data_IF_827867345109
#
_entry.id   IF_827867345109
#
_cell.length_a   1.000
_cell.length_b   1.000
_cell.length_c   1.000
_cell.angle_alpha   90.00
_cell.angle_beta   90.00
_cell.angle_gamma   90.00
#
_symmetry.space_group_name_H-M   'P 1'
#
loop_
_entity.id
_entity.type
_entity.pdbx_description
1 polymer ?
#
# COMPACT_ATOMS: atom_id res chain seq x y z
N UNK A 1 -25.66 22.28 36.81
CA UNK A 1 -24.43 23.42 37.28
C UNK A 1 -24.04 22.87 38.65
N UNK A 2 -22.55 22.98 38.34
CA UNK A 2 -21.68 22.64 39.41
C UNK A 2 -20.68 23.67 39.85
N UNK A 3 -21.39 25.04 39.97
CA UNK A 3 -20.58 26.51 40.80
C UNK A 3 -21.01 26.28 41.90
N UNK A 4 -19.26 26.30 42.85
CA UNK A 4 -19.54 26.51 44.17
C UNK A 4 -18.99 25.36 44.77
N UNK A 5 -18.79 23.79 44.27
CA UNK A 5 -18.67 22.73 45.20
C UNK A 5 -16.81 22.42 44.85
N UNK A 6 -16.38 22.39 46.05
CA UNK A 6 -15.05 21.72 46.02
C UNK A 6 -14.73 20.09 45.98
N UNK A 7 -14.57 20.13 44.60
CA UNK A 7 -14.31 19.01 44.02
C UNK A 7 -12.60 18.48 44.27
N UNK A 8 -12.43 17.46 44.56
CA UNK A 8 -11.29 16.81 44.84
C UNK A 8 -10.87 15.35 43.72
N UNK A 9 -9.83 15.97 42.57
CA UNK A 9 -9.84 14.56 41.54
C UNK A 9 -8.58 14.11 41.77
N UNK A 10 -8.49 13.03 42.04
CA UNK A 10 -7.41 12.41 42.41
C UNK A 10 -6.47 12.24 40.92
N UNK A 11 -5.59 12.74 41.36
CA UNK A 11 -4.73 12.64 40.12
C UNK A 11 -3.06 11.76 40.32
N UNK A 12 -2.62 11.53 39.24
CA UNK A 12 -1.33 10.50 39.34
C UNK A 12 -0.58 11.22 38.38
N UNK A 13 0.93 11.61 38.87
CA UNK A 13 2.14 12.50 38.05
C UNK A 13 2.75 11.34 37.85
N UNK A 14 3.25 11.32 36.85
CA UNK A 14 4.68 9.73 36.40
C UNK A 14 5.33 11.19 35.71
N UNK A 15 6.57 11.22 36.75
CA UNK A 15 8.00 12.15 35.84
C UNK A 15 8.84 11.07 35.04
N UNK A 16 9.22 11.92 34.59
CA UNK A 16 10.33 10.92 33.59
C UNK A 16 10.29 9.48 32.61
N UNK A 17 8.63 9.17 32.43
CA UNK A 17 8.23 8.29 31.63
C UNK A 17 9.33 8.22 29.87
N UNK A 18 9.44 7.11 29.61
CA UNK A 18 10.01 7.29 28.19
C UNK A 18 9.00 7.66 27.38
N UNK A 19 9.34 7.73 26.08
CA UNK A 19 8.38 8.23 25.19
C UNK A 19 7.36 7.09 24.81
N UNK A 20 7.40 5.73 24.88
CA UNK A 20 7.01 5.05 24.54
C UNK A 20 5.63 4.51 25.33
N UNK A 21 6.42 4.76 26.87
CA UNK A 21 5.67 4.63 28.00
C UNK A 21 4.39 5.52 27.51
N UNK A 22 5.00 6.96 27.60
CA UNK A 22 3.74 8.21 27.27
C UNK A 22 2.75 7.88 26.33
N UNK A 23 2.97 7.25 24.98
CA UNK A 23 2.38 6.79 24.21
C UNK A 23 1.25 5.53 24.61
N UNK A 24 1.96 4.43 25.08
CA UNK A 24 0.88 3.51 25.88
C UNK A 24 0.04 3.90 26.40
N UNK A 25 0.41 4.74 27.39
CA UNK A 25 -0.71 5.37 28.05
C UNK A 25 -1.62 6.09 27.72
N UNK A 26 -1.23 7.20 26.46
CA UNK A 26 -2.75 7.91 26.18
C UNK A 26 -3.34 7.03 25.13
N UNK A 27 -2.71 5.47 24.17
CA UNK A 27 -3.79 4.91 23.84
C UNK A 27 -4.29 4.65 24.88
N UNK A 28 -3.98 3.54 25.79
CA UNK A 28 -4.76 2.52 26.59
C UNK A 28 -6.33 3.54 27.52
N UNK A 29 -5.80 4.82 28.02
CA UNK A 29 -6.69 5.72 28.35
C UNK A 29 -8.16 6.74 27.24
N UNK A 30 -7.54 6.47 26.13
CA UNK A 30 -8.34 7.05 25.06
C UNK A 30 -9.47 6.20 24.71
N UNK A 31 -8.66 4.76 24.17
CA UNK A 31 -9.73 3.87 23.84
C UNK A 31 -10.61 3.25 24.61
N UNK A 32 -10.01 3.08 25.77
CA UNK A 32 -11.34 2.59 26.44
C UNK A 32 -12.78 3.67 26.61
N UNK A 33 -12.31 5.14 26.37
CA UNK A 33 -13.79 5.86 26.16
C UNK A 33 -14.00 6.58 24.99
N UNK A 34 -13.45 6.70 24.37
CA UNK A 34 -13.59 6.97 22.73
C UNK A 34 -13.00 5.56 21.82
N UNK A 35 -14.12 5.46 21.01
CA UNK A 35 -13.83 4.30 19.90
C UNK A 35 -12.47 5.04 18.86
N UNK A 36 -11.09 5.14 19.40
CA UNK A 36 -9.79 5.65 18.28
C UNK A 36 -10.32 4.53 17.63
N UNK A 37 -10.30 4.62 16.11
CA UNK A 37 -9.63 3.60 15.11
C UNK A 37 -8.68 3.18 14.85
N UNK A 38 -8.09 2.05 15.02
CA UNK A 38 -6.50 1.56 14.94
C UNK A 38 -5.70 1.96 13.91
N UNK A 39 -5.94 2.93 13.01
CA UNK A 39 -5.20 3.97 12.33
C UNK A 39 -4.56 4.90 12.85
N UNK A 40 -4.75 5.53 13.99
CA UNK A 40 -4.35 6.81 14.91
C UNK A 40 -3.37 6.06 15.59
N UNK A 41 -3.45 4.80 16.38
CA UNK A 41 -2.33 4.23 16.88
C UNK A 41 -1.36 4.11 16.42
N UNK A 42 -1.42 4.45 14.82
CA UNK A 42 0.30 4.26 13.49
C UNK A 42 0.85 4.95 13.80
N UNK A 43 0.49 6.40 14.01
CA UNK A 43 1.11 8.01 13.86
C UNK A 43 1.63 8.20 15.39
N UNK A 44 1.54 7.90 16.60
CA UNK A 44 1.70 7.80 17.73
C UNK A 44 2.36 6.86 18.47
N UNK A 45 2.52 5.33 18.06
CA UNK A 45 2.82 4.65 18.69
C UNK A 45 3.79 3.82 17.25
N UNK A 46 5.20 4.25 17.48
CA UNK A 46 6.06 3.72 17.05
C UNK A 46 6.30 2.11 17.65
N UNK A 47 6.02 1.20 16.16
CA UNK A 47 6.39 -0.20 16.20
C UNK A 47 6.07 -0.93 17.40
N UNK A 48 5.86 -0.60 18.87
CA UNK A 48 5.68 -1.60 19.72
C UNK A 48 4.36 -1.49 20.41
N UNK A 49 3.11 -1.23 19.27
CA UNK A 49 1.70 -1.54 20.15
C UNK A 49 1.08 -2.93 18.91
N UNK A 50 1.59 -3.03 17.87
CA UNK A 50 1.62 -3.96 16.79
C UNK A 50 1.19 -5.43 17.28
N UNK A 51 0.37 -6.49 17.39
CA UNK A 51 -0.22 -7.65 17.26
C UNK A 51 0.47 -8.30 15.46
N UNK A 52 0.37 -7.10 14.72
CA UNK A 52 0.10 -7.84 13.44
C UNK A 52 1.31 -6.71 12.62
N UNK A 53 2.76 -6.93 12.97
CA UNK A 53 3.64 -6.32 12.14
C UNK A 53 3.52 -6.65 10.83
N UNK A 54 2.97 -7.44 10.09
CA UNK A 54 2.99 -7.27 8.28
C UNK A 54 1.99 -5.98 8.02
N UNK A 55 0.49 -6.17 8.93
CA UNK A 55 -0.09 -5.11 8.24
C UNK A 55 0.15 -3.63 8.68
N UNK A 56 1.57 -3.62 9.96
CA UNK A 56 2.33 -2.44 10.38
C UNK A 56 2.85 -1.95 8.92
N UNK A 57 3.57 -2.91 8.30
CA UNK A 57 4.53 -2.88 7.49
C UNK A 57 3.84 -2.41 5.70
N UNK A 58 2.36 -2.67 5.48
CA UNK A 58 1.14 -2.63 4.93
C UNK A 58 0.89 -1.45 5.05
N UNK A 59 1.00 -0.35 5.95
CA UNK A 59 0.68 0.90 6.24
C UNK A 59 1.58 1.52 5.48
N UNK A 60 2.99 1.66 6.33
CA UNK A 60 4.38 2.55 6.02
C UNK A 60 4.67 2.64 4.61
N UNK A 61 4.12 1.23 3.84
CA UNK A 61 4.20 1.38 1.94
C UNK A 61 3.54 2.39 1.93
N UNK A 62 1.79 2.29 2.06
CA UNK A 62 1.17 2.76 1.58
C UNK A 62 0.81 4.46 2.22
N UNK A 63 1.90 4.83 3.13
CA UNK A 63 1.86 6.12 3.39
C UNK A 63 3.68 6.53 2.79
N UNK A 64 4.67 5.50 2.64
CA UNK A 64 5.66 5.98 1.52
C UNK A 64 5.22 6.10 -0.20
N UNK A 65 3.91 5.32 -0.46
CA UNK A 65 3.45 5.81 -1.91
C UNK A 65 2.61 6.93 -1.97
N UNK A 66 2.10 7.60 -0.59
CA UNK A 66 1.57 9.01 -0.55
C UNK A 66 1.95 10.33 -0.24
N UNK A 67 3.48 9.86 0.52
CA UNK A 67 4.05 11.10 0.82
C UNK A 67 4.96 11.53 0.16
N UNK A 68 5.73 10.80 -0.55
CA UNK A 68 6.81 11.02 -1.39
C UNK A 68 6.74 11.35 -3.18
N UNK A 69 7.03 12.52 -3.25
CA UNK A 69 6.80 13.53 -4.29
C UNK A 69 6.96 13.08 -5.71
N UNK A 70 8.27 12.21 -5.81
CA UNK A 70 8.39 11.26 -6.82
C UNK A 70 7.53 9.95 -6.71
N UNK A 71 6.87 9.62 -5.90
CA UNK A 71 5.66 8.78 -6.43
C UNK A 71 4.88 9.47 -6.82
N UNK A 72 3.93 8.47 -8.34
CA UNK A 72 2.74 8.68 -9.00
C UNK A 72 1.16 8.77 -8.21
N UNK A 73 1.11 8.19 -7.05
CA UNK A 73 0.32 8.03 -6.08
C UNK A 73 0.57 9.23 -5.36
N UNK A 74 1.08 9.88 -5.27
CA UNK A 74 1.39 11.37 -4.51
C UNK A 74 0.23 12.08 -4.29
N UNK A 75 -0.44 12.24 -2.85
CA UNK A 75 -1.46 12.42 -2.32
C UNK A 75 -2.91 11.97 -3.58
N UNK A 76 -2.96 11.16 -3.01
CA UNK A 76 -3.62 10.19 -3.95
C UNK A 76 -4.69 9.50 -3.12
N UNK A 77 -4.21 9.37 -2.09
CA UNK A 77 -4.29 7.67 -0.91
C UNK A 77 -5.06 9.11 0.20
N UNK A 78 -6.03 8.56 0.91
CA UNK A 78 -6.98 9.23 2.34
C UNK A 78 -6.17 8.42 3.30
N UNK A 79 -5.28 9.14 4.19
CA UNK A 79 -4.32 8.50 5.02
C UNK A 79 -5.40 9.29 6.20
N UNK A 80 -5.67 7.79 7.47
CA UNK A 80 -6.20 7.57 8.35
C UNK A 80 -7.19 8.27 8.30
N UNK A 81 -8.31 8.04 6.75
CA UNK A 81 -9.67 8.18 6.84
C UNK A 81 -10.45 9.90 6.37
N UNK A 82 -8.99 10.03 6.36
CA UNK A 82 -9.36 12.07 5.81
C UNK A 82 -8.34 12.21 4.57
N UNK A 83 -8.12 13.37 4.29
CA UNK A 83 -7.32 13.83 3.31
C UNK A 83 -8.25 13.99 2.17
N UNK A 84 -7.32 14.37 0.93
CA UNK A 84 -7.73 15.16 -0.46
C UNK A 84 -7.76 13.67 -0.94
N UNK A 85 -6.88 12.61 -1.05
CA UNK A 85 -6.94 11.46 -2.02
C UNK A 85 -8.11 11.21 -2.01
N UNK A 86 -8.13 9.97 -3.61
CA UNK A 86 -9.35 9.45 -4.01
C UNK A 86 -9.61 8.01 -3.45
N UNK A 87 -8.53 7.04 -3.01
CA UNK A 87 -8.19 6.30 -2.50
C UNK A 87 -7.90 5.90 -1.10
N UNK A 88 -8.88 5.14 -0.52
CA UNK A 88 -8.87 4.72 1.40
C UNK A 88 -7.11 4.04 1.35
N UNK A 89 -6.79 4.07 2.11
CA UNK A 89 -5.41 3.35 2.83
C UNK A 89 -5.78 1.77 3.02
N UNK A 90 -6.64 1.49 3.73
CA UNK A 90 -7.13 0.54 4.20
C UNK A 90 -7.30 -0.98 3.80
N UNK A 91 -7.24 -1.17 1.87
CA UNK A 91 -8.02 -1.91 1.23
C UNK A 91 -6.64 -1.99 0.45
N UNK A 92 -6.18 -1.41 0.83
CA UNK A 92 -4.14 -1.36 0.24
C UNK A 92 -3.24 -1.89 1.08
N UNK A 93 -3.56 -1.82 2.03
CA UNK A 93 -2.81 -2.15 3.23
C UNK A 93 -2.85 -3.05 3.90
N UNK A 94 -4.76 -4.15 3.46
CA UNK A 94 -4.76 -5.71 4.14
C UNK A 94 -4.16 -5.91 2.89
N UNK A 95 -4.39 -5.93 1.46
CA UNK A 95 -3.28 -6.53 0.43
C UNK A 95 -2.25 -6.51 0.14
N UNK A 96 -0.90 -5.54 0.91
CA UNK A 96 0.43 -5.80 1.23
C UNK A 96 0.29 -6.45 2.18
N UNK A 97 -0.60 -6.84 3.63
CA UNK A 97 -0.07 -7.58 4.50
C UNK A 97 0.03 -8.77 4.54
N UNK A 98 -0.76 -9.60 2.92
CA UNK A 98 -0.57 -11.15 2.52
C UNK A 98 1.38 -11.17 1.93
N UNK A 99 1.90 -10.37 1.60
CA UNK A 99 3.08 -10.10 1.26
C UNK A 99 4.01 -10.33 2.07
N UNK A 100 3.58 -10.07 3.68
CA UNK A 100 4.56 -10.27 4.41
C UNK A 100 4.24 -11.19 5.80
N UNK A 101 2.64 -12.15 4.98
CA UNK A 101 2.15 -13.28 5.87
C UNK A 101 3.40 -14.25 5.79
N UNK A 102 3.34 -15.56 6.43
CA UNK A 102 4.14 -16.57 6.64
C UNK A 102 3.73 -16.99 5.09
N UNK A 103 4.96 -17.76 3.84
CA UNK A 103 5.04 -17.69 3.11
C UNK A 103 4.75 -16.92 1.95
N UNK A 104 4.72 -15.70 2.74
CA UNK A 104 4.84 -14.59 1.21
C UNK A 104 6.38 -14.00 0.77
N UNK A 105 6.33 -13.41 -0.24
CA UNK A 105 7.48 -13.02 -0.91
C UNK A 105 8.59 -12.60 -0.42
N UNK A 106 7.78 -11.72 1.06
CA UNK A 106 8.91 -11.01 1.93
C UNK A 106 9.35 -11.77 2.82
N UNK A 107 8.69 -13.25 3.06
CA UNK A 107 8.89 -13.64 4.13
C UNK A 107 10.16 -14.40 4.39
N UNK A 108 11.15 -13.95 5.87
CA UNK A 108 12.63 -14.90 5.64
C UNK A 108 13.69 -13.72 5.58
N UNK A 109 13.56 -12.49 5.23
CA UNK A 109 14.69 -11.30 5.23
C UNK A 109 14.97 -10.79 6.52
N UNK A 110 15.42 -10.29 7.23
CA UNK A 110 16.01 -9.23 8.70
C UNK A 110 15.14 -8.14 8.14
N UNK A 111 14.08 -7.76 9.37
CA UNK A 111 12.53 -6.96 9.56
C UNK A 111 12.90 -5.63 8.72
N UNK A 112 14.46 -4.96 9.35
CA UNK A 112 14.83 -3.51 8.62
C UNK A 112 14.94 -3.41 7.10
N UNK A 113 15.59 -4.14 6.85
CA UNK A 113 16.38 -4.45 5.50
C UNK A 113 14.89 -4.56 4.47
N UNK A 114 14.13 -6.04 4.94
CA UNK A 114 13.10 -5.92 4.23
C UNK A 114 12.25 -5.00 3.97
N UNK A 115 12.18 -4.24 4.94
CA UNK A 115 10.86 -3.29 5.02
C UNK A 115 11.47 -1.94 3.87
N UNK A 116 12.40 -1.66 3.90
CA UNK A 116 13.14 -0.41 3.08
C UNK A 116 13.13 -1.08 2.00
N UNK A 117 13.35 -1.96 1.71
CA UNK A 117 13.28 -2.78 0.24
C UNK A 117 11.99 -2.70 -0.24
N UNK A 118 11.21 -3.15 0.66
CA UNK A 118 9.87 -3.53 0.27
C UNK A 118 9.42 -1.90 -0.63
N UNK A 119 9.56 -0.69 0.64
CA UNK A 119 9.13 0.64 0.25
C UNK A 119 9.53 1.07 -1.11
N UNK A 120 11.01 1.04 -1.14
CA UNK A 120 12.25 0.91 -2.53
C UNK A 120 11.08 0.45 -4.11
N UNK A 121 11.15 -0.78 -3.65
CA UNK A 121 9.88 -1.71 -4.58
C UNK A 121 8.59 -1.01 -5.24
N UNK A 122 8.43 -1.20 -3.80
CA UNK A 122 6.54 -0.24 -4.38
C UNK A 122 6.68 0.96 -5.10
N UNK A 123 7.71 1.82 -4.73
CA UNK A 123 7.85 3.25 -5.15
C UNK A 123 7.99 3.19 -6.32
N UNK A 124 9.34 2.45 -6.63
CA UNK A 124 9.42 2.54 -8.53
C UNK A 124 8.35 1.54 -9.40
N UNK A 125 8.09 0.57 -8.57
CA UNK A 125 6.71 0.03 -9.42
C UNK A 125 5.40 0.47 -10.06
N UNK A 126 5.30 1.12 -8.99
CA UNK A 126 3.84 2.48 -9.44
C UNK A 126 4.51 3.54 -10.35
N UNK A 127 5.42 3.66 -10.24
CA UNK A 127 6.88 4.49 -11.22
C UNK A 127 6.54 3.80 -12.59
N UNK A 128 6.88 3.20 -12.40
CA UNK A 128 6.90 1.82 -13.95
C UNK A 128 5.66 1.64 -13.93
N UNK A 129 4.56 1.37 -13.40
CA UNK A 129 3.13 1.52 -14.02
C UNK A 129 2.74 2.71 -14.43
N UNK A 130 3.14 3.29 -13.95
CA UNK A 130 3.08 4.94 -14.14
C UNK A 130 3.16 5.32 -15.94
N UNK A 131 4.61 5.05 -16.40
CA UNK A 131 4.99 4.89 -17.40
C UNK A 131 4.37 3.98 -18.59
N UNK A 132 4.42 2.41 -18.15
CA UNK A 132 4.02 1.46 -18.88
C UNK A 132 2.38 1.76 -19.40
N UNK A 133 1.57 2.27 -18.56
CA UNK A 133 0.30 2.68 -19.22
C UNK A 133 0.39 4.55 -19.19
N UNK A 134 1.27 5.19 -19.58
CA UNK A 134 1.00 6.89 -19.31
C UNK A 134 -0.07 7.69 -20.06
N UNK A 135 -0.69 6.61 -21.32
CA UNK A 135 -2.57 7.37 -21.05
C UNK A 135 -3.27 6.90 -20.39
N UNK A 136 -2.94 6.02 -20.12
CA UNK A 136 -4.54 5.84 -18.76
C UNK A 136 -3.80 6.51 -17.79
N UNK A 137 -2.91 6.73 -17.12
CA UNK A 137 -2.43 7.30 -15.46
C UNK A 137 -2.73 8.62 -15.82
N UNK A 138 -2.40 9.35 -16.69
CA UNK A 138 -2.41 10.87 -16.94
C UNK A 138 -3.85 11.08 -17.08
N UNK A 139 -4.64 10.25 -18.04
CA UNK A 139 -6.15 10.36 -18.46
C UNK A 139 -7.23 10.47 -17.64
N UNK A 140 -7.97 11.52 -17.66
CA UNK A 140 -9.05 11.19 -15.79
C UNK A 140 -10.32 10.35 -16.77
N UNK A 141 -10.33 9.71 -18.02
CA UNK A 141 -11.49 8.78 -18.41
C UNK A 141 -10.91 7.42 -17.92
N UNK A 142 -9.92 7.25 -17.00
CA UNK A 142 -9.25 6.25 -17.20
C UNK A 142 -9.45 6.03 -15.52
N UNK A 143 -10.03 4.26 -15.54
CA UNK A 143 -9.80 4.14 -13.84
C UNK A 143 -8.83 3.22 -13.17
N UNK A 144 -7.48 3.40 -14.18
CA UNK A 144 -6.15 2.53 -13.66
C UNK A 144 -6.08 3.14 -12.14
N UNK A 145 -6.12 4.23 -11.29
CA UNK A 145 -5.91 4.71 -10.23
C UNK A 145 -6.99 4.62 -9.15
N UNK A 146 -7.87 3.80 -9.72
CA UNK A 146 -9.09 3.05 -8.51
C UNK A 146 -8.64 2.58 -7.69
N UNK A 147 -9.27 2.17 -6.96
CA UNK A 147 -9.02 1.57 -5.32
C UNK A 147 -9.29 -0.33 -5.83
N UNK A 148 -9.64 -0.69 -6.90
CA UNK A 148 -9.96 -1.74 -7.34
C UNK A 148 -8.74 -2.32 -8.44
N UNK A 149 -8.09 -0.82 -9.17
CA UNK A 149 -6.40 -1.36 -10.15
C UNK A 149 -5.56 -1.82 -9.27
N UNK A 150 -5.62 -0.12 -8.21
CA UNK A 150 -4.21 -0.58 -7.01
C UNK A 150 -4.21 -1.70 -6.51
N UNK A 151 -5.12 -2.30 -5.96
CA UNK A 151 -5.17 -3.73 -5.55
C UNK A 151 -5.05 -4.71 -6.47
N UNK A 152 -5.26 -4.58 -7.64
CA UNK A 152 -4.90 -5.71 -8.16
C UNK A 152 -3.05 -5.13 -8.63
N UNK A 153 -2.45 -4.49 -8.81
CA UNK A 153 -1.52 -4.03 -9.27
C UNK A 153 -0.33 -4.70 -7.84
N UNK A 154 -1.17 -4.51 -6.88
CA UNK A 154 -0.34 -4.59 -5.51
C UNK A 154 -0.66 -6.54 -5.69
N UNK A 155 -1.43 -6.90 -5.94
CA UNK A 155 -1.93 -8.55 -5.88
C UNK A 155 -0.97 -9.43 -6.50
N UNK A 156 -0.51 -8.74 -7.72
CA UNK A 156 0.15 -8.94 -9.07
C UNK A 156 1.96 -9.08 -8.62
N UNK A 157 2.33 -8.24 -7.47
CA UNK A 157 3.77 -7.61 -7.54
C UNK A 157 4.19 -8.87 -6.90
N UNK A 158 4.23 -10.46 -6.16
CA UNK A 158 4.66 -11.47 -6.24
C UNK A 158 5.63 -12.34 -7.45
N UNK A 159 4.44 -11.90 -8.58
CA UNK A 159 4.71 -12.48 -9.61
C UNK A 159 5.43 -11.66 -10.58
N UNK A 160 5.43 -10.26 -10.20
CA UNK A 160 7.08 -9.40 -10.88
C UNK A 160 8.59 -9.91 -9.23
N UNK A 161 8.17 -9.73 -8.47
CA UNK A 161 8.93 -10.32 -8.31
C UNK A 161 10.06 -11.77 -8.31
N UNK A 162 9.10 -12.52 -8.23
CA UNK A 162 9.55 -13.66 -8.91
C UNK A 162 10.43 -13.70 -10.20
N UNK A 163 10.11 -13.23 -11.31
CA UNK A 163 10.65 -12.79 -12.06
C UNK A 163 12.00 -11.96 -11.99
N UNK A 164 12.21 -11.02 -11.06
CA UNK A 164 13.28 -9.76 -10.86
C UNK A 164 14.15 -11.32 -9.98
N UNK A 165 14.32 -12.12 -8.92
CA UNK A 165 14.53 -13.14 -8.54
C UNK A 165 15.14 -14.24 -9.02
N UNK A 166 14.42 -14.62 -10.64
CA UNK A 166 14.72 -15.27 -11.76
C UNK A 166 16.25 -14.64 -12.55
N UNK A 167 16.12 -13.34 -12.63
CA UNK A 167 16.93 -12.63 -12.92
C UNK A 167 17.84 -11.99 -12.25
N UNK A 168 18.52 -12.50 -11.37
CA UNK A 168 19.04 -12.36 -10.22
C UNK A 168 19.53 -10.61 -10.24
N UNK A 169 18.03 -9.91 -10.46
CA UNK A 169 17.76 -8.36 -9.97
C UNK A 169 17.54 -8.22 -9.13
N UNK A 170 18.15 -7.09 -9.04
CA UNK A 170 17.90 -6.11 -7.59
C UNK A 170 16.41 -5.85 -7.43
N UNK A 171 15.50 -6.18 -6.83
CA UNK A 171 13.94 -6.17 -6.34
C UNK A 171 13.61 -4.76 -6.62
N UNK A 172 14.81 -3.70 -5.84
CA UNK A 172 13.99 -2.07 -6.36
C UNK A 172 14.86 -1.50 -7.54
N UNK A 173 15.31 -2.21 -8.04
CA UNK A 173 15.62 -1.66 -9.17
C UNK A 173 15.01 -1.12 -10.45
N UNK A 174 14.75 0.41 -10.57
CA UNK A 174 13.80 0.90 -11.91
C UNK A 174 13.84 0.38 -12.89
N UNK A 175 15.20 0.07 -13.60
CA UNK A 175 15.15 -0.45 -14.91
C UNK A 175 14.95 -2.09 -15.10
N UNK A 176 14.82 -2.87 -14.09
CA UNK A 176 14.57 -3.87 -13.94
C UNK A 176 12.77 -4.42 -14.05
N UNK A 177 12.21 -3.77 -12.80
CA UNK A 177 10.85 -3.63 -12.90
C UNK A 177 10.31 -3.34 -13.75
N UNK A 178 10.74 -2.27 -14.69
CA UNK A 178 9.98 -2.10 -16.10
C UNK A 178 10.38 -2.81 -17.01
N UNK A 179 11.39 -3.46 -17.47
CA UNK A 179 11.92 -4.58 -17.69
C UNK A 179 10.50 -6.08 -18.23
N UNK A 180 10.56 -6.18 -16.57
CA UNK A 180 9.71 -7.31 -16.16
C UNK A 180 8.48 -6.92 -16.16
N UNK A 181 7.67 -5.80 -16.19
CA UNK A 181 6.64 -5.47 -16.50
C UNK A 181 5.82 -4.93 -17.97
N UNK A 182 6.92 -4.42 -19.05
CA UNK A 182 6.82 -4.50 -20.43
C UNK A 182 5.94 -4.83 -20.81
N UNK A 183 5.24 -6.23 -20.88
CA UNK A 183 4.54 -6.86 -21.52
C UNK A 183 3.19 -6.41 -21.42
N UNK A 184 2.59 -5.61 -20.02
CA UNK A 184 1.52 -5.17 -19.93
C UNK A 184 1.19 -3.94 -20.72
N UNK A 185 2.05 -3.48 -21.07
CA UNK A 185 2.26 -2.07 -22.54
C UNK A 185 1.60 -2.74 -23.90
N UNK A 186 2.28 -3.28 -23.99
CA UNK A 186 1.97 -3.63 -25.02
C UNK A 186 0.67 -5.33 -25.03
N UNK A 187 0.29 -5.66 -24.24
CA UNK A 187 -0.49 -6.83 -24.08
C UNK A 187 -2.41 -6.48 -23.50
N UNK A 188 -2.05 -5.74 -22.78
CA UNK A 188 -3.02 -4.89 -21.98
C UNK A 188 -3.43 -3.11 -22.79
N UNK A 189 -2.57 -2.38 -22.84
CA UNK A 189 -2.32 -1.39 -23.02
C UNK A 189 -3.62 -0.28 -22.18
N UNK A 190 -2.87 1.05 -22.64
CA UNK A 190 -4.51 2.02 -22.01
C UNK A 190 -5.54 1.66 -22.73
N UNK A 191 -6.06 1.33 -23.30
CA UNK A 191 -7.54 1.66 -23.51
C UNK A 191 -8.30 0.09 -22.30
N UNK A 192 -7.05 -0.75 -22.18
CA UNK A 192 -8.00 -1.65 -21.14
C UNK A 192 -8.50 -0.53 -19.71
N UNK A 193 -7.80 0.35 -19.22
CA UNK A 193 -8.49 1.31 -18.43
C UNK A 193 -9.64 2.04 -18.51
N UNK A 194 -10.28 2.68 -19.51
CA UNK A 194 -11.01 2.95 -20.02
C UNK A 194 -12.21 3.00 -19.23
N UNK A 195 -12.30 3.95 -18.79
CA UNK A 195 -13.84 3.54 -17.54
C UNK A 195 -14.97 3.47 -18.18
N UNK A 196 -15.81 4.00 -19.16
CA UNK A 196 -16.95 3.83 -20.04
C UNK A 196 -16.54 2.58 -21.34
N UNK A 197 -15.27 2.52 -20.90
CA UNK A 197 -15.17 1.30 -22.00
C UNK A 197 -14.82 0.02 -21.53
N UNK A 198 -13.40 -0.49 -21.81
CA UNK A 198 -13.80 -1.88 -21.16
C UNK A 198 -13.45 -2.15 -19.75
N UNK A 199 -13.25 -1.26 -19.33
CA UNK A 199 -13.55 -1.48 -17.52
C UNK A 199 -14.44 -1.85 -17.14
N UNK A 200 -15.53 -0.83 -17.82
CA UNK A 200 -17.08 -1.14 -17.02
C UNK A 200 -17.58 -2.65 -18.02
N UNK A 201 -17.16 -2.40 -19.22
CA UNK A 201 -17.85 -3.39 -20.07
C UNK A 201 -17.71 -5.41 -19.38
N UNK A 202 -16.33 -4.93 -19.01
CA UNK A 202 -15.85 -6.34 -18.56
C UNK A 202 -16.57 -6.69 -16.59
N UNK A 203 -16.76 -5.65 -16.22
CA UNK A 203 -17.33 -5.57 -15.04
C UNK A 203 -15.94 -5.81 -14.18
N UNK A 204 -15.17 -5.20 -14.61
CA UNK A 204 -13.18 -4.99 -13.54
C UNK A 204 -13.35 -5.33 -12.34
N UNK A 205 -12.90 -6.17 -11.81
CA UNK A 205 -12.95 -6.80 -10.06
C UNK A 205 -10.76 -7.07 -10.09
N UNK A 206 -10.54 -6.95 -8.92
CA UNK A 206 -9.43 -7.03 -8.83
C UNK A 206 -8.95 -8.33 -8.99
N UNK A 207 -9.81 -9.35 -8.71
CA UNK A 207 -9.29 -10.93 -8.85
C UNK A 207 -9.28 -10.75 -10.84
N UNK A 208 -9.71 -10.45 -11.92
CA UNK A 208 -10.32 -10.10 -13.05
C UNK A 208 -8.70 -9.60 -13.82
N UNK A 209 -8.76 -8.34 -12.82
CA UNK A 209 -7.61 -7.83 -13.52
C UNK A 209 -6.52 -8.43 -13.08
N UNK A 210 -6.32 -8.98 -11.81
CA UNK A 210 -4.96 -9.60 -11.48
C UNK A 210 -4.57 -10.61 -12.24
N UNK A 211 -5.79 -11.23 -13.01
CA UNK A 211 -5.37 -13.08 -13.35
C UNK A 211 -4.88 -12.41 -15.17
N UNK A 212 -5.70 -10.82 -15.78
CA UNK A 212 -4.84 -10.68 -16.89
C UNK A 212 -3.67 -10.10 -17.27
N UNK A 213 -3.12 -9.37 -15.48
CA UNK A 213 -1.99 -9.09 -15.47
C UNK A 213 -0.85 -10.30 -15.48
N UNK A 214 -1.26 -11.40 -14.75
CA UNK A 214 -0.21 -11.77 -14.66
C UNK A 214 0.01 -13.25 -15.97
N UNK A 215 -1.22 -13.26 -16.52
CA UNK A 215 -1.21 -14.33 -18.12
C UNK A 215 -0.29 -13.14 -18.87
N UNK A 216 -0.35 -11.76 -18.87
CA UNK A 216 0.36 -11.01 -19.37
C UNK A 216 1.83 -10.95 -18.99
N UNK A 217 2.29 -11.51 -17.87
CA UNK A 217 3.01 -11.56 -17.53
C UNK A 217 4.16 -13.01 -18.61
N UNK A 218 3.39 -14.12 -18.12
CA UNK A 218 3.48 -15.42 -18.44
C UNK A 218 4.50 -15.92 -19.77
N UNK A 219 3.78 -15.18 -20.67
CA UNK A 219 4.06 -15.53 -22.29
C UNK A 219 4.85 -14.52 -22.54
N UNK A 220 5.88 -15.19 -23.13
CA UNK A 220 7.32 -14.45 -23.59
C UNK A 220 7.22 -14.93 -24.94
N UNK A 221 7.28 -13.35 -25.35
CA UNK A 221 7.22 -13.45 -27.15
C UNK A 221 7.03 -14.32 -28.20
N UNK A 222 6.40 -15.31 -28.71
CA UNK A 222 6.59 -16.44 -29.62
C UNK A 222 5.16 -17.19 -29.85
N UNK A 223 4.34 -17.09 -28.28
CA UNK A 223 3.48 -17.53 -28.61
C UNK A 223 2.20 -17.12 -29.39
N UNK A 224 1.97 -17.25 -30.98
CA UNK A 224 1.14 -16.86 -31.47
C UNK A 224 0.19 -18.41 -31.73
N UNK A 225 -0.76 -18.18 -31.08
CA UNK A 225 -1.92 -18.96 -31.40
C UNK A 225 -2.53 -18.80 -32.66
#
# INVERSE_FOLDING_TARGET
HFEGEDFAVPAIIFDRLPEDHVVQMFVTINAKHTRLNASHLVSLSGRQLYRDEALATGHDIVRALNDREDSPLYDEIKLLGVGRGRVAQAPLAQELKKLFAEGGVFSGRRTNDMHEEAKKFFVNYFKQIALVFGGAWNGRKYSIRSAAALRAFIRVSPDVIRRLDQEHADRGDFRAIGRVIAPWGRRIGDLRFETEGQWKRTGTTVDSLAKELRLALQYPEGAAV
#
